data_IF_558715361815
#
_entry.id   IF_558715361815
#
_cell.length_a   1.000
_cell.length_b   1.000
_cell.length_c   1.000
_cell.angle_alpha   90.00
_cell.angle_beta   90.00
_cell.angle_gamma   90.00
#
_symmetry.space_group_name_H-M   'P 1'
#
loop_
_entity.id
_entity.type
_entity.pdbx_description
1 polymer ?
#
# COMPACT_ATOMS: atom_id res chain seq x y z
N UNK A 1 16.40 0.47 12.01
CA UNK A 1 17.20 0.21 10.97
C UNK A 1 16.52 1.66 9.60
N UNK A 2 17.36 1.91 9.24
CA UNK A 2 17.20 3.18 8.23
C UNK A 2 18.12 2.56 6.60
N UNK A 3 17.38 2.71 5.70
CA UNK A 3 18.07 2.54 4.59
C UNK A 3 17.15 3.26 3.36
N UNK A 4 18.72 4.29 3.24
CA UNK A 4 18.27 4.98 1.55
C UNK A 4 18.29 4.01 0.50
N UNK A 5 18.01 4.52 -0.24
CA UNK A 5 17.94 3.95 -1.45
C UNK A 5 17.61 5.14 -2.75
N UNK A 6 18.09 4.58 -4.05
CA UNK A 6 17.57 5.56 -5.33
C UNK A 6 17.50 4.64 -6.60
N UNK A 7 16.14 5.43 -6.75
CA UNK A 7 15.66 4.27 -7.97
C UNK A 7 15.81 4.69 -9.00
N UNK A 8 15.99 4.61 -10.03
CA UNK A 8 16.40 5.49 -11.50
C UNK A 8 15.02 4.53 -12.40
N UNK A 9 14.50 5.14 -13.44
CA UNK A 9 14.17 5.26 -14.45
C UNK A 9 14.85 5.70 -15.96
N UNK A 10 15.15 4.76 -16.86
CA UNK A 10 15.38 5.22 -18.05
C UNK A 10 13.89 5.33 -19.01
N UNK A 11 13.49 6.53 -19.13
CA UNK A 11 12.77 6.80 -20.36
C UNK A 11 13.40 6.76 -21.74
N UNK A 12 12.99 5.93 -22.96
CA UNK A 12 13.36 6.07 -24.15
C UNK A 12 11.85 6.58 -24.62
N UNK A 13 12.04 7.81 -25.02
CA UNK A 13 10.66 8.55 -25.86
C UNK A 13 11.28 8.15 -27.75
N UNK A 14 11.12 7.36 -27.73
CA UNK A 14 11.15 6.32 -29.51
C UNK A 14 10.37 7.59 -30.86
N UNK A 15 9.51 8.58 -30.31
CA UNK A 15 9.22 9.23 -31.18
C UNK A 15 9.99 10.69 -31.11
N UNK A 16 10.35 10.88 -29.73
CA UNK A 16 10.99 12.09 -29.67
C UNK A 16 12.60 12.15 -29.79
N UNK A 17 13.21 11.02 -29.70
CA UNK A 17 14.38 10.43 -29.94
C UNK A 17 15.29 10.94 -28.97
N UNK A 18 14.54 11.35 -27.37
CA UNK A 18 14.89 11.52 -26.40
C UNK A 18 15.24 10.39 -25.23
N UNK A 19 16.24 10.52 -24.61
CA UNK A 19 16.54 9.68 -23.45
C UNK A 19 16.42 10.23 -22.25
N UNK A 20 15.72 10.41 -21.43
CA UNK A 20 15.58 10.53 -19.95
C UNK A 20 16.00 10.02 -18.86
N UNK A 21 17.03 9.99 -17.75
CA UNK A 21 17.27 9.19 -17.05
C UNK A 21 16.46 9.89 -15.70
N UNK A 22 15.83 9.64 -14.67
CA UNK A 22 15.33 10.54 -13.77
C UNK A 22 15.57 9.11 -12.56
N UNK A 23 16.35 10.25 -11.67
CA UNK A 23 17.02 9.55 -10.36
C UNK A 23 15.72 10.01 -9.10
N UNK A 24 14.97 9.12 -8.26
CA UNK A 24 14.42 9.63 -7.46
C UNK A 24 14.87 8.68 -6.05
N UNK A 25 15.60 9.52 -5.35
CA UNK A 25 15.99 9.53 -3.99
C UNK A 25 14.86 9.19 -3.25
N UNK A 26 15.06 7.60 -1.97
CA UNK A 26 14.19 7.81 -0.82
C UNK A 26 14.69 7.24 0.13
N UNK A 27 13.81 7.03 0.88
CA UNK A 27 14.69 6.58 2.40
C UNK A 27 13.62 5.68 3.25
N UNK A 28 13.49 4.46 3.76
CA UNK A 28 12.78 3.90 4.26
C UNK A 28 13.58 3.96 5.88
N UNK A 29 12.56 3.74 6.99
CA UNK A 29 12.89 4.02 8.47
C UNK A 29 11.97 2.54 8.99
N UNK A 30 12.80 1.92 9.81
CA UNK A 30 12.07 0.71 10.44
C UNK A 30 12.38 0.73 12.07
N UNK A 31 11.77 1.16 12.78
CA UNK A 31 12.04 1.38 13.93
C UNK A 31 11.31 0.60 15.08
N UNK A 32 11.51 -0.16 15.78
CA UNK A 32 10.89 -1.23 17.01
C UNK A 32 10.60 -0.60 18.37
N UNK A 33 9.40 -0.24 18.10
CA UNK A 33 8.60 0.66 19.61
C UNK A 33 8.79 -0.21 20.61
N UNK A 34 8.13 -1.52 20.67
CA UNK A 34 8.32 -2.72 21.59
C UNK A 34 8.95 -4.00 20.62
N UNK A 35 9.10 -4.74 21.49
CA UNK A 35 9.38 -6.23 20.36
C UNK A 35 7.91 -6.76 19.65
N UNK A 36 7.15 -6.24 19.87
CA UNK A 36 5.43 -6.82 19.35
C UNK A 36 4.87 -5.77 18.58
N UNK A 37 5.56 -4.49 18.71
CA UNK A 37 4.97 -3.02 18.07
C UNK A 37 6.03 -2.13 16.88
N UNK A 38 5.99 -2.29 15.69
CA UNK A 38 6.68 -1.75 14.77
C UNK A 38 6.18 -0.68 14.07
N UNK A 39 6.92 0.47 14.04
CA UNK A 39 7.19 2.00 13.36
C UNK A 39 7.66 1.73 12.02
N UNK A 40 7.09 1.73 10.80
CA UNK A 40 7.87 2.30 9.88
C UNK A 40 7.27 3.47 9.21
N UNK A 41 8.40 3.98 8.54
CA UNK A 41 8.28 5.21 7.64
C UNK A 41 9.22 5.02 6.19
N UNK A 42 8.61 5.46 5.15
CA UNK A 42 8.94 5.50 4.09
C UNK A 42 8.56 7.21 3.01
N UNK A 43 9.42 7.69 2.56
CA UNK A 43 9.83 8.68 1.71
C UNK A 43 10.02 9.00 0.73
N UNK A 44 9.22 9.45 -0.40
CA UNK A 44 9.56 9.20 -1.91
C UNK A 44 9.41 7.38 -2.34
N UNK A 45 8.68 6.85 -1.93
CA UNK A 45 8.39 5.30 -1.85
C UNK A 45 8.86 4.84 -3.40
N UNK A 46 9.41 3.90 -3.18
CA UNK A 46 9.76 3.52 -4.84
C UNK A 46 8.95 2.81 -5.78
N UNK A 47 8.67 2.91 -6.88
CA UNK A 47 7.36 2.21 -8.08
C UNK A 47 8.09 1.59 -8.40
N UNK A 48 9.28 1.21 -8.88
CA UNK A 48 9.85 0.15 -9.70
C UNK A 48 10.02 -0.86 -10.00
N UNK A 49 9.28 -1.38 -8.66
CA UNK A 49 8.65 -2.69 -8.43
C UNK A 49 7.05 -2.90 -9.11
N UNK A 50 6.31 -2.05 -9.47
CA UNK A 50 5.21 -2.04 -10.21
C UNK A 50 4.98 -1.61 -11.54
N UNK A 51 5.53 -1.25 -12.11
CA UNK A 51 5.63 -1.04 -13.75
C UNK A 51 5.98 -2.32 -14.31
N UNK A 52 6.30 -3.76 -13.56
CA UNK A 52 6.72 -4.93 -13.99
C UNK A 52 4.92 -5.82 -14.37
N UNK A 53 3.97 -5.18 -13.69
CA UNK A 53 2.78 -5.48 -13.98
C UNK A 53 2.22 -5.95 -15.35
N UNK A 54 2.72 -7.15 -15.63
CA UNK A 54 2.30 -7.53 -17.38
C UNK A 54 0.56 -7.07 -17.86
N UNK A 55 1.02 -6.18 -18.88
CA UNK A 55 0.04 -5.81 -19.48
C UNK A 55 -1.27 -6.65 -20.00
N UNK A 56 -2.55 -6.86 -19.25
CA UNK A 56 -3.28 -8.19 -19.35
C UNK A 56 -4.45 -7.13 -19.70
N UNK A 57 -5.25 -8.23 -20.59
CA UNK A 57 -6.51 -7.25 -21.50
C UNK A 57 -7.28 -7.98 -20.71
N UNK A 58 -8.51 -7.15 -19.35
CA UNK A 58 -9.40 -7.18 -19.06
C UNK A 58 -10.62 -8.10 -19.72
N UNK A 59 -10.96 -8.60 -20.01
CA UNK A 59 -11.94 -9.56 -20.92
C UNK A 59 -13.45 -9.87 -20.00
N UNK A 60 -13.34 -9.67 -18.74
CA UNK A 60 -13.90 -9.89 -17.80
C UNK A 60 -14.76 -8.30 -17.30
N UNK A 61 -15.83 -8.42 -16.55
CA UNK A 61 -16.47 -7.25 -15.94
C UNK A 61 -16.04 -6.86 -14.80
N UNK A 62 -14.83 -7.90 -13.75
CA UNK A 62 -14.22 -7.77 -12.92
C UNK A 62 -13.38 -7.22 -12.78
N UNK A 63 -13.00 -6.03 -11.54
CA UNK A 63 -11.46 -5.47 -11.75
C UNK A 63 -10.50 -6.78 -11.97
N UNK A 64 -9.34 -6.38 -12.00
CA UNK A 64 -8.03 -7.21 -12.38
C UNK A 64 -7.54 -6.71 -10.89
N UNK A 65 -7.26 -7.49 -9.96
CA UNK A 65 -6.85 -7.51 -8.80
C UNK A 65 -4.78 -7.82 -9.36
N UNK A 66 -4.19 -6.97 -8.70
CA UNK A 66 -2.90 -7.43 -8.94
C UNK A 66 -2.17 -7.66 -7.56
N UNK A 67 -1.05 -8.44 -7.14
CA UNK A 67 -0.73 -8.39 -5.81
C UNK A 67 0.13 -6.95 -5.42
N UNK A 68 0.05 -6.91 -4.29
CA UNK A 68 0.95 -6.03 -3.61
C UNK A 68 1.96 -6.18 -3.47
N UNK A 69 3.41 -5.49 -4.66
CA UNK A 69 4.91 -6.11 -4.47
C UNK A 69 5.74 -5.01 -3.69
N UNK A 70 5.41 -3.76 -2.99
CA UNK A 70 6.00 -2.63 -2.77
C UNK A 70 6.60 -3.09 -0.78
N UNK A 71 7.52 -3.06 -0.86
CA UNK A 71 7.93 -3.66 0.73
C UNK A 71 7.25 -3.01 1.50
N UNK A 72 7.23 -1.65 1.53
CA UNK A 72 6.17 -0.91 2.42
C UNK A 72 4.99 -1.38 2.85
N UNK A 73 4.08 -2.16 2.14
CA UNK A 73 2.95 -2.07 2.19
C UNK A 73 2.83 -3.67 2.42
N UNK A 74 4.00 -4.78 1.78
CA UNK A 74 4.27 -6.47 2.22
C UNK A 74 4.16 -6.24 3.72
N UNK A 75 4.98 -5.06 4.27
CA UNK A 75 5.14 -5.49 5.57
C UNK A 75 4.18 -5.69 6.54
N UNK A 76 3.87 -6.66 7.32
CA UNK A 76 2.91 -6.69 8.32
C UNK A 76 1.30 -6.38 7.72
N UNK A 77 1.08 -6.96 6.08
CA UNK A 77 0.25 -6.25 5.59
C UNK A 77 -1.37 -7.24 5.77
N UNK A 78 -0.77 -8.68 6.58
CA UNK A 78 -2.02 -9.20 7.37
C UNK A 78 -2.75 -8.28 8.56
N UNK A 79 -2.03 -7.46 8.91
CA UNK A 79 -2.32 -6.88 10.27
C UNK A 79 -4.12 -5.56 9.62
N UNK A 80 -3.82 -5.43 8.55
CA UNK A 80 -4.88 -4.68 7.57
C UNK A 80 -6.16 -5.84 7.17
N UNK A 81 -5.92 -6.90 6.96
CA UNK A 81 -6.99 -7.78 6.73
C UNK A 81 -8.02 -7.50 7.70
N UNK A 82 -9.33 -7.91 7.01
CA UNK A 82 -10.71 -7.16 8.02
C UNK A 82 -11.14 -8.43 8.39
N UNK A 83 -11.45 -9.72 7.35
CA UNK A 83 -11.73 -11.23 7.29
C UNK A 83 -10.95 -11.85 7.46
N UNK A 84 -10.90 -12.80 8.14
CA UNK A 84 -10.48 -14.55 7.45
C UNK A 84 -10.84 -14.78 6.03
N UNK A 85 -12.26 -14.19 5.91
CA UNK A 85 -12.85 -14.28 4.51
C UNK A 85 -12.21 -14.12 3.41
N UNK A 86 -11.04 -14.82 3.07
CA UNK A 86 -9.91 -14.73 1.76
C UNK A 86 -11.30 -14.85 0.48
N UNK A 87 -12.09 -15.49 0.72
CA UNK A 87 -13.41 -15.98 0.28
C UNK A 87 -14.45 -15.95 0.38
N UNK A 88 -15.07 -14.81 0.57
CA UNK A 88 -16.45 -14.26 0.51
C UNK A 88 -16.54 -13.64 -1.08
N UNK A 89 -16.59 -14.70 -2.04
CA UNK A 89 -16.96 -14.60 -3.39
C UNK A 89 -18.64 -14.52 -3.18
N UNK A 90 -18.93 -13.53 -2.96
CA UNK A 90 -20.54 -13.21 -3.16
C UNK A 90 -20.82 -13.74 -4.98
N UNK A 91 -22.06 -14.65 -5.01
CA UNK A 91 -22.64 -14.88 -6.19
C UNK A 91 -22.25 -14.58 -7.45
N UNK A 92 -21.99 -13.34 -7.42
CA UNK A 92 -21.58 -11.74 -8.14
C UNK A 92 -20.08 -11.71 -8.06
N UNK A 93 -19.75 -12.28 -7.97
CA UNK A 93 -17.53 -12.29 -7.39
C UNK A 93 -17.39 -11.31 -6.68
N UNK A 94 -18.06 -10.53 -5.99
CA UNK A 94 -17.76 -9.18 -5.18
C UNK A 94 -17.11 -9.45 -4.21
N UNK A 95 -15.93 -9.17 -4.11
CA UNK A 95 -14.69 -9.05 -2.53
C UNK A 95 -15.08 -7.98 -1.70
N UNK A 96 -15.58 -8.11 -0.35
CA UNK A 96 -15.41 -6.85 0.16
C UNK A 96 -14.00 -6.59 0.72
N UNK A 97 -13.08 -5.92 -0.13
CA UNK A 97 -12.07 -5.48 0.79
C UNK A 97 -11.74 -4.04 1.19
N UNK A 98 -12.17 -3.70 2.17
CA UNK A 98 -12.16 -2.17 2.84
C UNK A 98 -10.90 -1.72 2.45
N UNK A 99 -9.46 -2.20 2.71
CA UNK A 99 -8.77 -1.44 2.18
C UNK A 99 -7.73 -2.30 0.71
N UNK A 100 -7.56 -1.90 0.18
CA UNK A 100 -6.54 -2.37 -0.28
C UNK A 100 -5.04 -1.46 -0.98
N UNK A 101 -4.15 -1.78 -0.16
CA UNK A 101 -2.40 -1.17 -0.77
C UNK A 101 -2.34 -0.78 -2.08
N UNK A 102 -2.54 -1.41 -2.91
CA UNK A 102 -1.58 -1.87 -4.63
C UNK A 102 -2.87 -0.62 -4.77
N UNK A 103 -4.03 -0.05 -4.81
CA UNK A 103 -4.94 1.16 -5.12
C UNK A 103 -3.99 2.30 -5.16
N UNK A 104 -3.56 2.53 -3.69
CA UNK A 104 -2.33 3.86 -3.42
C UNK A 104 -1.56 4.38 -4.09
N UNK A 105 -1.23 5.17 -4.71
CA UNK A 105 -0.62 5.60 -5.78
C UNK A 105 -0.90 5.26 -7.25
N UNK A 106 -2.10 5.14 -7.32
CA UNK A 106 -2.04 4.24 -8.77
C UNK A 106 -4.11 5.05 -9.02
N UNK A 107 -3.67 5.99 -10.33
CA UNK A 107 -4.86 6.92 -10.47
C UNK A 107 -5.06 7.02 -11.90
N UNK A 108 -6.37 6.02 -12.50
CA UNK A 108 -6.66 5.87 -14.23
C UNK A 108 -5.18 4.91 -14.53
N UNK A 109 -4.84 4.23 -14.06
CA UNK A 109 -3.73 3.26 -14.58
C UNK A 109 -2.46 4.31 -14.74
N UNK A 110 -2.21 5.88 -13.80
CA UNK A 110 -0.94 6.29 -13.81
C UNK A 110 -0.19 6.33 -12.56
N UNK A 111 0.98 6.05 -12.65
CA UNK A 111 1.76 6.52 -10.86
C UNK A 111 1.64 7.91 -10.41
N UNK A 112 0.84 7.88 -9.51
CA UNK A 112 0.85 8.73 -8.65
C UNK A 112 1.86 8.94 -7.12
N UNK A 113 2.70 9.66 -7.56
CA UNK A 113 4.24 9.03 -6.20
C UNK A 113 4.09 9.05 -5.03
N UNK A 114 3.97 8.27 -3.93
CA UNK A 114 3.53 8.37 -2.40
C UNK A 114 5.12 9.65 -2.09
N UNK A 115 4.92 10.72 -1.89
CA UNK A 115 5.48 11.55 -1.27
C UNK A 115 5.73 10.88 0.20
N UNK A 116 5.04 10.74 1.16
CA UNK A 116 5.32 10.13 2.91
C UNK A 116 4.37 9.11 2.81
N UNK A 117 4.75 8.17 3.38
CA UNK A 117 4.02 6.96 3.99
C UNK A 117 4.79 6.75 5.74
N UNK A 118 3.77 6.60 6.89
CA UNK A 118 4.06 5.95 8.10
C UNK A 118 2.99 4.66 8.01
N UNK A 119 3.23 3.35 9.37
CA UNK A 119 2.57 2.86 9.50
C UNK A 119 3.44 2.20 10.86
N UNK A 120 1.98 1.95 11.91
CA UNK A 120 2.27 1.37 13.09
C UNK A 120 1.72 0.19 13.13
N UNK A 121 2.35 -0.94 12.82
CA UNK A 121 1.35 -2.43 12.85
C UNK A 121 2.56 -3.07 14.33
N UNK A 122 1.54 -3.96 14.83
CA UNK A 122 2.01 -5.11 15.65
C UNK A 122 0.87 -5.06 16.83
N UNK A 123 1.77 -6.10 17.59
CA UNK A 123 0.38 -6.73 18.64
C UNK A 123 0.82 -5.51 20.50
N UNK A 124 -0.35 -4.73 20.75
CA UNK A 124 -0.58 -5.21 22.39
C UNK A 124 -1.16 -5.55 23.09
N UNK A 125 -0.72 -6.86 24.43
CA UNK A 125 -0.99 -7.22 24.57
C UNK A 125 -1.86 -8.55 23.80
N UNK A 126 -3.38 -8.40 23.95
CA UNK A 126 -4.27 -9.24 23.78
C UNK A 126 -4.85 -8.18 21.81
N UNK A 127 -4.58 -7.37 21.81
CA UNK A 127 -5.15 -6.13 20.69
C UNK A 127 -3.98 -6.20 19.26
N UNK A 128 -4.16 -6.71 18.40
CA UNK A 128 -3.43 -6.33 16.89
C UNK A 128 -4.14 -4.92 16.55
N UNK A 129 -2.92 -4.12 16.15
CA UNK A 129 -3.21 -2.87 15.84
C UNK A 129 -2.18 -2.53 14.43
N UNK A 130 -3.05 -1.67 13.56
CA UNK A 130 -2.52 -1.54 12.58
C UNK A 130 -3.18 0.00 12.21
N UNK A 131 -2.18 0.84 12.00
CA UNK A 131 -2.34 2.18 11.43
C UNK A 131 -1.49 3.17 10.64
N UNK A 132 -1.78 3.17 9.76
CA UNK A 132 -1.61 3.71 8.13
C UNK A 132 -1.93 5.16 7.79
N UNK A 133 -1.08 6.04 7.72
CA UNK A 133 -0.89 7.48 7.17
C UNK A 133 -0.70 7.67 5.92
N UNK A 134 -0.96 8.12 4.55
CA UNK A 134 -0.14 8.15 3.33
C UNK A 134 -0.22 9.38 3.04
N UNK A 135 0.64 9.84 2.32
CA UNK A 135 0.42 11.35 1.56
C UNK A 135 1.11 11.03 0.10
N UNK A 136 -0.10 11.60 -1.17
CA UNK A 136 0.68 11.16 -2.34
C UNK A 136 1.17 12.50 -3.05
N UNK A 137 1.90 12.40 -4.03
CA UNK A 137 2.26 14.04 -4.60
C UNK A 137 1.15 14.10 -5.75
N UNK A 138 0.98 15.48 -5.81
CA UNK A 138 0.30 16.51 -6.73
C UNK A 138 1.15 15.77 -8.01
N UNK A 139 0.19 15.34 -9.05
CA UNK A 139 0.92 15.13 -10.33
C UNK A 139 0.15 15.57 -11.28
N UNK A 140 0.25 16.37 -12.45
CA UNK A 140 -0.48 16.92 -13.49
C UNK A 140 -1.81 17.12 -12.76
N UNK A 141 -3.05 16.28 -13.57
CA UNK A 141 -4.26 16.41 -13.02
C UNK A 141 -4.56 15.83 -11.94
N UNK A 142 -3.76 14.96 -11.20
CA UNK A 142 -4.53 14.20 -9.96
C UNK A 142 -3.84 14.97 -8.49
N UNK A 143 -4.69 16.00 -7.70
CA UNK A 143 -4.32 16.52 -7.08
C UNK A 143 -3.67 15.18 -5.76
N UNK A 144 -2.95 16.34 -4.49
CA UNK A 144 -2.29 15.26 -3.28
C UNK A 144 -3.24 14.86 -2.73
N UNK A 145 -3.44 13.52 -2.22
CA UNK A 145 -4.14 13.01 -1.52
C UNK A 145 -3.66 12.50 0.23
N UNK A 146 -4.56 13.19 1.13
CA UNK A 146 -4.25 11.54 2.11
C UNK A 146 -5.07 10.79 2.56
N UNK A 147 -4.41 9.35 2.92
CA UNK A 147 -4.88 8.66 2.73
C UNK A 147 -4.80 8.31 4.45
N UNK A 148 -5.44 7.98 5.39
CA UNK A 148 -5.66 7.35 6.74
C UNK A 148 -6.27 6.35 7.20
N UNK A 149 -5.66 4.98 7.31
CA UNK A 149 -6.40 3.03 7.89
C UNK A 149 -5.77 3.40 8.97
N UNK A 150 -6.93 2.82 9.90
CA UNK A 150 -6.57 2.35 10.99
C UNK A 150 -7.47 0.79 11.32
N UNK A 151 -7.00 -0.33 12.08
CA UNK A 151 -7.28 -1.39 12.41
C UNK A 151 -6.99 -1.61 13.30
N UNK A 152 -7.90 -2.19 14.27
CA UNK A 152 -8.44 -2.97 15.51
C UNK A 152 -8.53 -4.26 15.68
N UNK A 153 -8.02 -5.21 16.22
CA UNK A 153 -8.58 -6.41 16.38
C UNK A 153 -8.39 -7.14 18.14
N UNK A 154 -8.94 -7.22 18.40
CA UNK A 154 -9.13 -7.47 20.15
C UNK A 154 -9.70 -9.06 20.18
N UNK A 155 -8.71 -9.86 20.44
CA UNK A 155 -8.73 -11.14 20.84
C UNK A 155 -9.78 -11.28 22.40
N UNK A 156 -10.71 -11.78 22.28
CA UNK A 156 -11.39 -11.98 23.36
C UNK A 156 -11.62 -13.09 24.34
N UNK A 157 -11.92 -14.03 23.32
CA UNK A 157 -11.80 -15.68 23.97
C UNK A 157 -11.18 -16.36 23.33
N UNK A 158 -10.93 -17.59 23.47
CA UNK A 158 -9.75 -18.66 22.99
C UNK A 158 -9.67 -18.48 21.69
N UNK A 159 -10.98 -18.46 20.66
CA UNK A 159 -11.16 -17.98 19.22
C UNK A 159 -11.98 -17.62 18.54
N UNK A 160 -12.19 -16.38 19.33
CA UNK A 160 -13.19 -15.53 19.23
C UNK A 160 -12.43 -13.75 19.02
N UNK A 161 -12.83 -13.16 18.38
CA UNK A 161 -12.16 -12.20 18.38
C UNK A 161 -13.23 -10.78 17.50
N UNK A 162 -13.16 -9.61 17.99
CA UNK A 162 -13.52 -8.26 17.67
C UNK A 162 -13.12 -7.59 16.98
N UNK A 163 -13.22 -6.78 15.60
CA UNK A 163 -12.33 -5.91 15.08
C UNK A 163 -13.29 -5.01 14.27
N UNK A 164 -12.15 -4.16 14.13
CA UNK A 164 -13.01 -2.73 12.97
C UNK A 164 -11.76 -2.16 12.38
N UNK A 165 -11.75 -1.74 11.26
CA UNK A 165 -11.21 -1.08 10.10
C UNK A 165 -12.37 0.40 9.89
N UNK A 166 -11.04 1.37 9.99
CA UNK A 166 -11.60 2.83 9.48
C UNK A 166 -10.81 3.26 7.95
N UNK A 167 -11.23 3.56 7.00
CA UNK A 167 -10.55 4.21 6.18
C UNK A 167 -11.23 5.73 6.01
N UNK A 168 -10.26 6.53 5.72
CA UNK A 168 -10.32 7.84 4.77
C UNK A 168 -9.38 8.55 4.09
N UNK A 169 -10.32 8.78 3.04
CA UNK A 169 -9.29 9.36 1.65
C UNK A 169 -10.02 10.47 1.11
N UNK A 170 -9.12 11.36 0.92
CA UNK A 170 -10.00 12.75 0.02
C UNK A 170 -9.41 12.14 -1.67
#
# INVERSE_FOLDING_TARGET
DVRPFVSGRWLRDAQAGQNAVIGRPGLDVFYNLTPNLKWTTTVNTDFGETEVDTRQINLTRFPLFFPEKRSFFLENAGVFNFSNTFSVTTSDGMRLLPFFSRSIGLVDNQEVPILFGTKITGKVGRTDLGVLGIRTKKTGFVEAKNLLVGRVKQNILRQSYIGAIFTQGD
#
